data_IF_661265356010
#
_entry.id   IF_661265356010
#
_cell.length_a   1.000
_cell.length_b   1.000
_cell.length_c   1.000
_cell.angle_alpha   90.00
_cell.angle_beta   90.00
_cell.angle_gamma   90.00
#
_symmetry.space_group_name_H-M   'P 1'
#
loop_
_entity.id
_entity.type
_entity.pdbx_description
1 polymer ?
#
# COMPACT_ATOMS: atom_id res chain seq x y z
N UNK A 1 9.58 7.82 25.59
CA UNK A 1 8.19 7.93 25.67
C UNK A 1 8.74 6.41 25.11
N UNK A 2 8.04 5.19 25.57
CA UNK A 2 7.76 3.94 24.38
C UNK A 2 6.69 4.19 23.81
N UNK A 3 6.69 3.08 23.04
CA UNK A 3 5.51 3.12 21.84
C UNK A 3 4.29 2.48 22.54
N UNK A 4 2.92 2.37 21.24
CA UNK A 4 2.25 2.33 21.90
C UNK A 4 1.75 0.72 22.46
N UNK A 5 1.48 -0.05 23.18
CA UNK A 5 1.55 -1.69 23.53
C UNK A 5 0.64 -1.83 22.34
N UNK A 6 -0.45 -1.46 21.34
CA UNK A 6 -1.26 -2.24 20.62
C UNK A 6 -0.16 -2.45 19.40
N UNK A 7 0.91 -1.88 18.89
CA UNK A 7 1.66 -2.12 18.31
C UNK A 7 2.86 -2.69 18.47
N UNK A 8 3.70 -3.77 17.85
CA UNK A 8 5.17 -4.22 18.05
C UNK A 8 6.07 -3.81 17.16
N UNK A 9 6.48 -2.43 17.39
CA UNK A 9 7.53 -1.76 17.02
C UNK A 9 8.73 -2.05 15.88
N UNK A 10 9.05 -3.38 15.72
CA UNK A 10 10.48 -4.28 14.76
C UNK A 10 9.18 -4.94 13.92
N UNK A 11 7.97 -5.42 14.59
CA UNK A 11 7.21 -6.21 13.42
C UNK A 11 6.36 -5.23 12.64
N UNK A 12 6.37 -4.28 13.46
CA UNK A 12 5.82 -2.84 12.28
C UNK A 12 6.39 -2.40 11.22
N UNK A 13 8.14 -2.62 11.61
CA UNK A 13 8.90 -1.58 10.44
C UNK A 13 9.15 -2.71 10.01
N UNK A 14 9.11 -3.59 9.57
CA UNK A 14 9.29 -5.06 9.06
C UNK A 14 8.05 -5.44 7.74
N UNK A 15 6.94 -4.63 8.30
CA UNK A 15 5.78 -4.72 7.95
C UNK A 15 5.19 -3.69 6.83
N UNK A 16 6.11 -2.47 6.71
CA UNK A 16 6.57 -1.49 6.34
C UNK A 16 7.50 -1.38 5.26
N UNK A 17 9.01 -2.52 5.54
CA UNK A 17 9.70 -2.65 4.67
C UNK A 17 8.90 -3.31 3.67
N UNK A 18 8.58 -4.41 4.31
CA UNK A 18 7.52 -5.32 2.54
C UNK A 18 6.36 -4.86 2.14
N UNK A 19 5.86 -3.56 2.70
CA UNK A 19 4.67 -2.96 2.01
C UNK A 19 5.70 -1.82 0.84
N UNK A 20 6.99 -1.30 1.22
CA UNK A 20 7.51 -0.09 -0.05
C UNK A 20 8.03 -0.96 -0.97
N UNK A 21 8.28 -2.38 -0.84
CA UNK A 21 9.29 -3.07 -1.65
C UNK A 21 8.01 -3.37 -2.62
N UNK A 22 6.76 -3.81 -2.11
CA UNK A 22 5.42 -4.11 -3.14
C UNK A 22 5.51 -2.30 -3.75
N UNK A 23 5.57 -1.35 -3.06
CA UNK A 23 5.22 -0.30 -4.15
C UNK A 23 6.27 0.12 -4.84
N UNK A 24 7.46 -0.09 -4.58
CA UNK A 24 8.53 -0.25 -5.43
C UNK A 24 8.34 -0.89 -7.16
N UNK A 25 8.03 -2.43 -6.69
CA UNK A 25 8.13 -3.25 -7.98
C UNK A 25 7.00 -3.17 -8.58
N UNK A 26 5.57 -2.20 -8.36
CA UNK A 26 4.63 -2.26 -8.69
C UNK A 26 4.60 -0.99 -9.59
N UNK A 27 5.62 0.13 -9.30
CA UNK A 27 5.63 1.20 -10.29
C UNK A 27 5.68 1.54 -11.50
N UNK A 28 6.42 0.67 -12.17
CA UNK A 28 6.43 0.38 -13.43
C UNK A 28 5.12 -0.09 -14.10
N UNK A 29 4.41 -0.82 -13.10
CA UNK A 29 3.25 -1.80 -13.79
C UNK A 29 1.97 -0.69 -14.04
N UNK A 30 2.05 0.51 -13.29
CA UNK A 30 1.01 1.19 -12.97
C UNK A 30 1.29 2.00 -14.38
N UNK A 31 2.28 2.93 -15.29
CA UNK A 31 1.89 3.49 -16.49
C UNK A 31 1.23 1.92 -17.72
N UNK A 32 1.66 0.73 -17.80
CA UNK A 32 0.85 0.72 -18.36
C UNK A 32 -0.65 0.02 -18.61
N UNK A 33 -0.73 -0.41 -16.94
CA UNK A 33 -2.30 -0.44 -17.02
C UNK A 33 -3.34 0.65 -17.10
N UNK A 34 -2.76 1.90 -16.97
CA UNK A 34 -3.44 2.92 -16.88
C UNK A 34 -3.43 3.38 -18.11
N UNK A 35 -2.58 2.76 -19.37
CA UNK A 35 -2.89 3.32 -20.83
C UNK A 35 -4.78 3.73 -21.46
N UNK A 36 -5.50 2.34 -21.07
CA UNK A 36 -6.71 2.52 -21.71
C UNK A 36 -7.43 4.21 -21.06
N UNK A 37 -6.82 4.81 -19.54
CA UNK A 37 -7.46 5.81 -19.12
C UNK A 37 -7.15 7.05 -20.05
N UNK A 38 -8.55 7.69 -19.78
CA UNK A 38 -8.54 9.08 -20.65
C UNK A 38 -8.32 9.99 -19.64
N UNK A 39 -7.78 11.29 -20.00
CA UNK A 39 -7.56 12.44 -18.86
C UNK A 39 -8.38 12.93 -18.11
N UNK A 40 -9.56 13.23 -18.44
CA UNK A 40 -10.77 13.09 -18.14
C UNK A 40 -10.65 12.26 -16.63
N UNK A 41 -10.74 11.09 -17.01
CA UNK A 41 -10.80 9.94 -15.87
C UNK A 41 -9.84 10.27 -14.74
N UNK A 42 -8.61 10.82 -14.62
CA UNK A 42 -7.71 11.33 -14.29
C UNK A 42 -7.81 12.71 -13.64
N UNK A 43 -8.58 13.40 -14.04
CA UNK A 43 -8.94 14.50 -13.06
C UNK A 43 -10.09 14.07 -12.34
N UNK A 44 -11.09 13.50 -13.01
CA UNK A 44 -12.59 13.35 -12.20
C UNK A 44 -12.37 12.91 -10.86
N UNK A 45 -10.73 11.48 -10.85
CA UNK A 45 -10.63 10.76 -9.62
C UNK A 45 -9.86 11.70 -8.99
N UNK A 46 -9.11 12.65 -8.96
CA UNK A 46 -8.63 13.38 -8.38
C UNK A 46 -8.90 14.14 -7.28
N UNK A 47 -10.30 14.49 -8.34
CA UNK A 47 -11.14 15.69 -7.44
C UNK A 47 -11.71 14.86 -6.39
N UNK A 48 -12.36 13.31 -6.43
CA UNK A 48 -12.88 12.21 -5.53
C UNK A 48 -11.91 12.05 -4.87
N UNK A 49 -10.37 11.69 -5.29
CA UNK A 49 -9.30 11.59 -3.92
C UNK A 49 -9.02 13.14 -3.09
N UNK A 50 -9.62 14.06 -3.46
CA UNK A 50 -9.50 15.34 -2.71
C UNK A 50 -10.91 15.55 -1.84
N UNK A 51 -12.08 15.28 -1.98
CA UNK A 51 -13.21 15.09 -1.46
C UNK A 51 -12.78 13.65 -0.73
N UNK A 52 -12.40 12.60 -1.09
CA UNK A 52 -12.59 11.80 -0.24
C UNK A 52 -11.51 11.47 0.91
N UNK A 53 -10.06 12.17 1.02
CA UNK A 53 -9.41 12.79 2.07
C UNK A 53 -9.86 13.92 2.43
N UNK A 54 -10.78 15.02 2.23
CA UNK A 54 -11.34 15.81 3.27
C UNK A 54 -12.44 14.94 3.71
N UNK A 55 -13.22 13.95 3.62
CA UNK A 55 -14.49 13.39 4.64
C UNK A 55 -13.14 12.34 5.51
N UNK A 56 -12.15 11.59 5.45
CA UNK A 56 -11.53 11.02 6.09
C UNK A 56 -10.95 11.85 7.15
N UNK A 57 -10.52 13.15 6.87
CA UNK A 57 -10.23 14.18 8.13
C UNK A 57 -11.06 15.14 8.75
N UNK A 58 -12.56 15.11 8.00
CA UNK A 58 -13.37 15.39 8.80
C UNK A 58 -13.54 14.07 10.44
N UNK A 59 -13.41 13.04 10.31
CA UNK A 59 -13.61 11.57 10.29
C UNK A 59 -12.61 11.43 12.04
N UNK A 60 -11.49 12.50 12.10
CA UNK A 60 -10.15 11.97 12.39
C UNK A 60 -10.42 12.23 14.06
N UNK A 61 -11.45 12.68 15.07
CA UNK A 61 -11.83 12.86 16.26
C UNK A 61 -12.55 11.30 16.52
N UNK A 62 -12.82 10.20 15.68
CA UNK A 62 -13.23 8.77 15.75
C UNK A 62 -12.49 7.56 15.95
N UNK A 63 -11.86 8.42 13.90
CA UNK A 63 -11.11 6.99 13.28
C UNK A 63 -9.17 6.85 14.51
N UNK A 64 -9.12 8.15 14.54
CA UNK A 64 -7.29 8.35 15.39
C UNK A 64 -7.05 7.39 16.78
N UNK A 65 -7.80 5.95 16.30
CA UNK A 65 -7.32 5.10 17.62
C UNK A 65 -6.74 3.44 16.57
N UNK A 66 -5.97 3.01 17.51
CA UNK A 66 -5.12 2.05 17.36
C UNK A 66 -5.48 0.76 16.44
N UNK A 67 -7.22 1.08 16.68
CA UNK A 67 -8.32 -0.36 16.43
C UNK A 67 -8.66 0.14 14.26
N UNK A 68 -8.80 1.11 14.69
CA UNK A 68 -9.38 1.77 13.07
C UNK A 68 -8.00 2.20 12.12
N UNK A 69 -6.68 2.16 12.93
CA UNK A 69 -5.49 1.93 12.00
C UNK A 69 -5.33 0.55 11.66
N UNK A 70 -5.46 -0.04 12.89
CA UNK A 70 -5.04 -1.32 11.71
C UNK A 70 -6.40 -1.97 10.57
N UNK A 71 -7.99 -1.98 11.23
CA UNK A 71 -8.90 -2.12 10.14
C UNK A 71 -8.51 -1.45 8.40
N UNK A 72 -8.06 0.14 9.11
CA UNK A 72 -8.05 0.65 7.59
C UNK A 72 -6.84 0.23 6.90
N UNK A 73 -5.58 0.30 7.72
CA UNK A 73 -4.39 -0.53 7.05
C UNK A 73 -4.78 -1.75 6.37
N UNK A 74 -5.90 -2.69 7.07
CA UNK A 74 -5.86 -4.18 6.43
C UNK A 74 -7.12 -4.07 5.24
N UNK A 75 -7.90 -2.88 5.25
CA UNK A 75 -8.75 -2.52 4.24
C UNK A 75 -7.97 -2.12 2.79
N UNK A 76 -6.77 -1.43 3.14
CA UNK A 76 -6.07 -0.79 1.94
C UNK A 76 -5.10 -2.10 1.33
N UNK A 77 -4.21 -2.88 2.01
CA UNK A 77 -3.98 -4.05 1.72
C UNK A 77 -5.08 -4.88 0.65
N UNK A 78 -5.83 -5.23 1.48
CA UNK A 78 -6.81 -5.91 0.57
C UNK A 78 -7.36 -5.39 -0.43
N UNK A 79 -7.71 -4.41 -0.89
CA UNK A 79 -7.80 -3.65 -2.14
C UNK A 79 -6.86 -3.80 -2.74
N UNK A 80 -5.65 -3.45 -2.33
CA UNK A 80 -4.30 -3.61 -3.39
C UNK A 80 -4.71 -5.23 -3.63
N UNK A 81 -4.49 -6.24 -2.67
CA UNK A 81 -4.18 -7.44 -3.42
C UNK A 81 -5.57 -7.73 -4.61
N UNK A 82 -6.71 -7.40 -3.83
CA UNK A 82 -7.46 -7.46 -5.27
C UNK A 82 -7.47 -6.88 -6.81
N UNK A 83 -6.36 -5.46 -6.46
CA UNK A 83 -6.58 -5.32 -7.85
C UNK A 83 -5.08 -6.30 -8.65
N UNK A 84 -4.23 -6.77 -7.47
CA UNK A 84 -3.01 -7.25 -8.19
C UNK A 84 -3.67 -8.30 -8.73
N UNK A 85 -4.63 -9.56 -8.18
CA UNK A 85 -5.46 -10.45 -8.36
C UNK A 85 -6.14 -10.28 -9.99
N UNK A 86 -6.80 -9.23 -9.80
CA UNK A 86 -7.82 -8.93 -10.68
C UNK A 86 -6.68 -8.71 -12.06
N UNK A 87 -5.57 -7.98 -12.23
CA UNK A 87 -4.50 -8.17 -13.35
C UNK A 87 -4.09 -9.57 -14.27
N UNK A 88 -3.88 -10.82 -13.04
CA UNK A 88 -3.51 -12.05 -13.13
C UNK A 88 -4.83 -12.52 -13.88
N UNK A 89 -6.18 -12.16 -13.31
CA UNK A 89 -7.41 -12.98 -14.08
C UNK A 89 -7.81 -12.23 -15.17
N UNK A 90 -7.84 -11.34 -15.38
CA UNK A 90 -8.97 -10.29 -16.33
C UNK A 90 -7.66 -9.71 -17.67
N UNK A 91 -8.11 -9.59 -18.77
CA UNK A 91 -7.90 -8.61 -19.50
C UNK A 91 -6.98 -7.55 -18.98
N UNK A 92 -6.37 -6.77 -19.47
CA UNK A 92 -6.01 -5.59 -19.30
C UNK A 92 -6.76 -4.60 -20.45
N UNK A 93 -7.85 -4.03 -19.98
CA UNK A 93 -8.54 -3.38 -20.78
C UNK A 93 -9.19 -2.16 -19.76
N UNK A 94 -9.97 -1.21 -20.62
CA UNK A 94 -10.66 -0.17 -19.54
C UNK A 94 -11.46 -0.56 -18.53
N UNK A 95 -12.29 -1.41 -18.22
CA UNK A 95 -12.55 -1.99 -16.89
C UNK A 95 -12.09 -2.34 -15.85
N UNK A 96 -10.78 -3.17 -16.08
CA UNK A 96 -9.50 -3.68 -15.18
C UNK A 96 -9.02 -2.24 -14.82
N UNK A 97 -8.88 -1.77 -15.98
CA UNK A 97 -7.69 -0.25 -15.51
C UNK A 97 -8.55 1.04 -14.55
N UNK A 98 -10.16 0.77 -14.95
CA UNK A 98 -10.92 1.80 -14.20
C UNK A 98 -10.87 1.16 -12.59
N UNK A 99 -10.87 -0.63 -12.33
CA UNK A 99 -11.33 -1.52 -11.21
C UNK A 99 -9.52 -1.03 -10.37
N UNK A 100 -8.48 -1.40 -11.32
CA UNK A 100 -7.46 -0.79 -9.96
C UNK A 100 -6.97 0.27 -10.13
N UNK A 101 -7.72 1.12 -10.96
CA UNK A 101 -7.35 3.17 -10.61
C UNK A 101 -8.58 3.17 -9.36
N UNK A 102 -9.54 2.95 -9.61
CA UNK A 102 -10.28 3.52 -8.22
C UNK A 102 -9.96 2.73 -6.47
N UNK A 103 -9.67 1.27 -6.87
CA UNK A 103 -8.67 0.63 -5.67
C UNK A 103 -7.58 1.57 -5.24
N UNK A 104 -6.89 1.99 -6.44
CA UNK A 104 -5.80 3.22 -5.31
C UNK A 104 -6.01 4.19 -5.44
N UNK A 105 -7.43 4.75 -5.63
CA UNK A 105 -7.98 6.45 -5.41
C UNK A 105 -8.24 5.93 -3.58
N UNK A 106 -8.79 4.57 -3.67
CA UNK A 106 -9.51 4.64 -1.98
C UNK A 106 -7.94 4.17 -1.31
N UNK A 107 -7.34 4.03 -1.78
CA UNK A 107 -5.43 3.79 -0.67
C UNK A 107 -4.91 4.97 -0.42
N UNK A 108 -5.18 5.42 -1.66
CA UNK A 108 -4.42 7.15 -1.20
C UNK A 108 -5.23 8.10 0.15
N UNK A 109 -6.75 8.10 -0.67
CA UNK A 109 -7.36 8.66 0.39
C UNK A 109 -7.16 8.64 1.84
N UNK A 110 -6.43 7.43 2.27
CA UNK A 110 -6.31 6.93 3.85
C UNK A 110 -4.72 7.27 3.87
N UNK A 111 -4.02 7.60 2.58
CA UNK A 111 -2.78 7.91 2.94
C UNK A 111 -2.31 8.36 3.91
N UNK A 112 -2.80 9.93 4.04
CA UNK A 112 -2.55 11.16 5.17
C UNK A 112 -2.75 10.33 6.64
N UNK A 113 -4.17 9.80 6.45
CA UNK A 113 -4.84 9.57 7.91
C UNK A 113 -3.49 7.99 7.93
N UNK A 114 -3.07 7.24 7.71
CA UNK A 114 -2.24 6.43 7.66
C UNK A 114 -0.94 7.14 8.20
N UNK A 115 -0.36 8.06 7.53
CA UNK A 115 1.22 8.60 7.79
C UNK A 115 0.71 9.11 9.30
N UNK A 116 -0.60 9.68 9.61
CA UNK A 116 -0.66 10.46 10.81
C UNK A 116 -0.31 9.42 12.15
N UNK A 117 -1.20 8.16 11.62
CA UNK A 117 -1.49 7.37 12.90
C UNK A 117 0.22 6.63 13.31
N UNK A 118 1.06 6.48 12.37
CA UNK A 118 2.11 5.83 12.51
C UNK A 118 3.22 7.08 13.49
N UNK A 119 3.15 8.03 13.13
CA UNK A 119 3.84 9.61 13.71
C UNK A 119 3.47 9.59 15.50
N UNK A 120 1.71 9.19 15.40
CA UNK A 120 1.28 8.95 17.15
C UNK A 120 1.63 7.59 17.60
N UNK A 121 1.38 6.70 17.00
CA UNK A 121 2.09 5.69 17.69
C UNK A 121 3.46 5.10 18.02
N UNK A 122 4.45 5.53 17.47
CA UNK A 122 5.59 5.11 17.39
C UNK A 122 6.37 6.71 18.27
N UNK A 123 6.17 7.35 18.32
CA UNK A 123 6.55 8.45 19.58
C UNK A 123 7.91 9.08 19.53
N UNK A 124 8.81 8.16 18.82
CA UNK A 124 10.12 8.31 19.36
C UNK A 124 10.92 8.60 18.14
N UNK A 125 11.89 9.72 18.20
CA UNK A 125 11.90 9.58 16.70
C UNK A 125 13.15 9.20 16.49
N UNK A 126 13.69 8.19 16.78
CA UNK A 126 14.65 6.57 16.65
C UNK A 126 13.85 5.88 15.86
N UNK A 127 12.42 5.74 16.68
CA UNK A 127 11.87 4.44 15.76
C UNK A 127 11.14 5.21 14.31
N UNK A 128 11.08 6.47 14.00
CA UNK A 128 10.35 7.13 13.10
C UNK A 128 11.61 7.31 11.93
N UNK A 129 13.06 7.62 12.60
CA UNK A 129 14.10 7.06 11.36
C UNK A 129 14.00 5.77 11.05
N UNK A 130 13.99 4.81 12.03
CA UNK A 130 13.99 3.25 11.58
C UNK A 130 12.93 3.30 10.84
N UNK A 131 11.88 3.29 10.38
CA UNK A 131 10.54 3.37 9.87
C UNK A 131 11.00 4.12 8.42
N UNK A 132 11.26 5.50 8.35
CA UNK A 132 11.22 5.89 6.95
C UNK A 132 13.00 5.62 6.54
N UNK A 133 13.41 4.70 6.86
CA UNK A 133 15.18 4.06 6.50
C UNK A 133 14.63 2.82 5.96
N UNK A 134 13.25 1.44 6.85
CA UNK A 134 13.06 1.06 6.26
C UNK A 134 12.08 1.02 4.91
N UNK A 135 11.48 2.10 4.90
CA UNK A 135 10.12 2.44 3.97
C UNK A 135 11.36 2.84 2.55
N UNK A 136 12.19 3.49 2.37
CA UNK A 136 13.18 4.10 1.40
C UNK A 136 13.71 2.69 0.98
N UNK A 137 15.05 1.83 1.70
CA UNK A 137 15.21 0.79 1.50
C UNK A 137 14.16 -0.15 0.78
N UNK A 138 13.03 -0.65 1.23
CA UNK A 138 12.07 -1.29 1.04
C UNK A 138 11.51 -1.08 -0.70
N UNK A 139 11.35 0.00 -0.66
CA UNK A 139 11.17 0.93 -2.16
C UNK A 139 12.36 0.74 -3.25
N UNK A 140 13.50 0.63 -2.73
CA UNK A 140 14.63 0.98 -3.53
C UNK A 140 14.61 -0.43 -4.14
N UNK A 141 15.14 -1.28 -3.11
CA UNK A 141 14.89 -2.88 -3.37
C UNK A 141 13.91 -3.37 -4.68
N UNK A 142 12.51 -2.92 -3.87
CA UNK A 142 11.39 -3.02 -5.28
C UNK A 142 11.79 -2.57 -6.34
N UNK A 143 12.11 -1.40 -6.78
CA UNK A 143 12.46 -0.66 -7.80
C UNK A 143 13.75 -1.43 -8.49
N UNK A 144 14.98 -1.67 -7.87
CA UNK A 144 15.52 -2.35 -8.54
C UNK A 144 15.58 -4.20 -8.73
N UNK A 145 14.59 -4.78 -8.26
CA UNK A 145 14.01 -6.21 -8.82
C UNK A 145 13.10 -5.74 -9.90
N UNK A 146 12.07 -4.81 -9.86
CA UNK A 146 11.59 -4.83 -11.05
C UNK A 146 12.08 -4.27 -12.04
N UNK A 147 13.29 -3.62 -12.30
CA UNK A 147 14.26 -3.47 -13.21
C UNK A 147 14.75 -4.57 -13.62
N UNK A 148 15.06 -5.54 -12.69
CA UNK A 148 15.93 -6.64 -13.40
C UNK A 148 15.19 -7.74 -13.69
N UNK A 149 13.34 -7.81 -13.22
CA UNK A 149 12.64 -8.78 -13.88
C UNK A 149 12.38 -8.42 -15.12
N UNK A 150 11.97 -6.92 -15.72
CA UNK A 150 11.88 -6.80 -16.81
C UNK A 150 12.93 -6.84 -17.51
N UNK A 151 13.94 -6.49 -17.63
CA UNK A 151 15.65 -6.83 -18.37
C UNK A 151 15.60 -8.36 -18.19
N UNK A 152 15.36 -8.87 -17.07
CA UNK A 152 15.29 -10.62 -17.86
C UNK A 152 14.16 -10.83 -18.00
N UNK A 153 13.15 -10.65 -18.05
CA UNK A 153 12.03 -10.88 -19.64
C UNK A 153 12.20 -10.30 -20.63
N UNK A 154 12.75 -9.36 -20.74
CA UNK A 154 13.54 -9.62 -22.40
C UNK A 154 14.31 -9.81 -23.01
N UNK A 155 15.26 -9.75 -22.48
CA UNK A 155 16.64 -10.14 -22.72
C UNK A 155 17.10 -11.79 -22.64
N UNK A 156 16.58 -12.34 -21.49
CA UNK A 156 16.57 -13.92 -21.34
C UNK A 156 15.73 -14.80 -21.71
N UNK A 157 13.65 -14.32 -21.71
CA UNK A 157 12.71 -14.86 -22.15
C UNK A 157 12.25 -14.51 -23.36
N UNK A 158 12.94 -13.64 -23.57
CA UNK A 158 12.08 -12.70 -25.18
C UNK A 158 10.75 -12.05 -25.31
N UNK A 159 10.18 -11.93 -24.22
CA UNK A 159 9.20 -11.43 -23.20
C UNK A 159 9.15 -9.82 -23.90
N UNK A 160 8.81 -9.25 -25.11
CA UNK A 160 9.04 -7.69 -25.97
C UNK A 160 7.45 -6.75 -25.34
N UNK A 161 6.61 -7.76 -25.08
CA UNK A 161 5.29 -7.12 -24.90
C UNK A 161 5.02 -6.60 -23.71
N UNK A 162 4.85 -5.43 -23.54
CA UNK A 162 4.45 -4.58 -21.88
C UNK A 162 3.84 -5.52 -21.20
N UNK A 163 2.05 -5.49 -22.08
CA UNK A 163 1.55 -6.45 -20.91
C UNK A 163 1.51 -7.45 -21.14
N UNK A 164 2.43 -8.33 -21.11
CA UNK A 164 2.72 -10.15 -21.08
C UNK A 164 3.56 -9.58 -19.78
N UNK A 165 4.81 -8.42 -19.85
CA UNK A 165 5.95 -7.76 -18.63
C UNK A 165 5.10 -7.61 -17.67
N UNK A 166 4.28 -7.09 -17.54
CA UNK A 166 3.57 -6.59 -16.25
C UNK A 166 2.87 -7.63 -15.69
N UNK A 167 2.08 -8.89 -16.60
CA UNK A 167 1.25 -9.94 -16.01
C UNK A 167 2.37 -10.57 -15.37
N UNK A 168 3.51 -10.71 -15.89
CA UNK A 168 4.25 -11.71 -15.65
C UNK A 168 4.65 -11.09 -14.12
N UNK A 169 4.94 -10.02 -14.15
CA UNK A 169 5.38 -9.47 -12.76
C UNK A 169 4.34 -9.31 -11.31
N UNK A 170 3.21 -9.30 -12.12
CA UNK A 170 1.80 -9.31 -11.25
C UNK A 170 1.82 -11.14 -10.08
N UNK A 171 2.89 -11.55 -10.82
CA UNK A 171 2.40 -13.09 -10.00
C UNK A 171 3.73 -12.95 -8.85
N UNK A 172 4.27 -12.50 -8.59
CA UNK A 172 5.58 -11.57 -8.15
C UNK A 172 4.94 -10.90 -6.69
N UNK A 173 4.31 -9.63 -7.62
CA UNK A 173 3.50 -8.74 -6.33
C UNK A 173 2.31 -9.41 -5.46
N UNK A 174 1.68 -10.68 -6.49
CA UNK A 174 0.44 -11.27 -5.31
C UNK A 174 1.05 -11.91 -3.98
N UNK A 175 2.62 -13.06 -4.40
CA UNK A 175 2.81 -13.20 -3.17
C UNK A 175 3.41 -11.78 -2.15
N UNK A 176 4.51 -11.24 -2.80
CA UNK A 176 4.72 -10.12 -1.52
C UNK A 176 3.26 -9.48 -1.23
N UNK A 177 2.68 -8.83 -1.47
CA UNK A 177 1.22 -8.58 -0.55
C UNK A 177 0.70 -9.08 -0.10
N UNK A 178 0.58 -10.33 -0.19
CA UNK A 178 0.26 -11.69 0.83
C UNK A 178 1.73 -11.77 2.08
N UNK A 179 2.49 -11.38 1.84
CA UNK A 179 3.45 -11.27 3.15
C UNK A 179 3.08 -10.12 3.69
N UNK A 180 2.68 -8.61 2.99
CA UNK A 180 2.52 -7.25 3.49
C UNK A 180 1.14 -7.90 4.23
N UNK A 181 0.64 -8.69 4.16
CA UNK A 181 -0.69 -8.54 4.58
C UNK A 181 -0.52 -9.83 6.28
N UNK A 182 -0.01 -10.36 5.85
CA UNK A 182 1.08 -11.45 6.80
C UNK A 182 1.73 -10.31 8.03
N UNK A 183 2.27 -9.65 7.28
CA UNK A 183 3.49 -8.48 8.07
C UNK A 183 2.40 -7.83 8.97
N UNK A 184 1.57 -6.96 8.32
CA UNK A 184 0.58 -6.19 8.81
C UNK A 184 -0.20 -6.80 9.94
N UNK A 185 -0.79 -7.91 10.00
CA UNK A 185 -1.29 -9.04 11.26
C UNK A 185 -0.57 -9.05 12.16
N UNK A 186 0.80 -9.20 12.15
CA UNK A 186 2.12 -10.02 12.78
C UNK A 186 2.32 -8.48 13.92
N UNK A 187 2.05 -7.17 13.00
CA UNK A 187 2.40 -6.43 13.87
C UNK A 187 1.78 -5.61 14.89
N UNK A 188 0.39 -5.64 14.70
CA UNK A 188 -0.56 -5.80 15.60
C UNK A 188 -0.65 -6.31 16.73
N UNK A 189 -0.87 -5.80 18.48
CA UNK A 189 -1.08 -6.97 19.40
C UNK A 189 -2.74 -6.85 19.45
N UNK A 190 -3.81 -7.57 18.92
CA UNK A 190 -5.26 -7.50 18.54
C UNK A 190 -5.72 -8.32 19.83
N UNK A 191 -5.07 -8.44 20.96
CA UNK A 191 -6.08 -8.33 22.20
C UNK A 191 -6.15 -7.05 22.72
N UNK A 192 -5.25 -6.02 22.63
CA UNK A 192 -5.43 -4.69 23.24
C UNK A 192 -6.16 -3.72 22.19
N UNK A 193 -6.10 -4.09 20.82
CA UNK A 193 -6.88 -3.27 20.12
C UNK A 193 -8.47 -3.48 20.50
N UNK A 194 -9.19 -4.44 21.55
CA UNK A 194 -10.36 -4.60 21.74
C UNK A 194 -10.23 -3.77 22.95
N UNK A 195 -9.33 -3.48 23.99
CA UNK A 195 -9.34 -3.13 25.30
C UNK A 195 -9.00 -1.42 25.19
N UNK A 196 -8.59 -0.94 24.25
CA UNK A 196 -8.63 0.72 23.80
C UNK A 196 -8.72 1.35 22.45
N UNK A 197 -10.00 1.41 22.87
CA UNK A 197 -10.32 2.52 21.83
C UNK A 197 -10.11 3.74 21.91
N UNK A 198 -9.33 4.31 22.88
CA UNK A 198 -8.82 5.78 23.54
C UNK A 198 -8.19 6.40 22.00
N UNK A 199 -8.69 7.93 21.47
CA UNK A 199 -7.96 7.96 21.02
C UNK A 199 -7.05 8.43 21.48
N UNK A 200 -5.87 8.44 20.13
CA UNK A 200 -4.35 8.54 20.49
C UNK A 200 -4.35 10.24 20.50
N UNK A 201 -5.09 11.40 20.53
CA UNK A 201 -5.07 12.69 20.96
C UNK A 201 -6.28 12.72 21.28
N UNK A 202 -6.13 13.40 22.94
CA UNK A 202 -6.88 14.41 23.82
C UNK A 202 -7.13 15.62 23.61
#
# INVERSE_FOLDING_TARGET
MSPHPAIRPEAFVQYKFINSLFLGLSVGAVFVLYTPLSPAVFSAGGIGLALATLAVATQYRRILTPAWFFRLSMTVELVTLSGVIAVLLLPIDLPLALFVYIGYQITFSLGSYLVRCETLLLVSVEQLKKLDVAKQAGYLLGMAAAWCTYTGLERLANVTDRTDQVVSLHGLLVVVEVLVVLALWRAFNRPLLQIEDAPLIS
#
